data_IF_382604679682
#
_entry.id   IF_382604679682
#
_cell.length_a   1.000
_cell.length_b   1.000
_cell.length_c   1.000
_cell.angle_alpha   90.00
_cell.angle_beta   90.00
_cell.angle_gamma   90.00
#
_symmetry.space_group_name_H-M   'P 1'
#
loop_
_entity.id
_entity.type
_entity.pdbx_description
1 polymer ?
#
# COMPACT_ATOMS: atom_id res chain seq x y z
N UNK A 1 -42.48 62.80 -112.24
CA UNK A 1 -42.46 63.19 -111.29
C UNK A 1 -43.47 63.11 -110.37
N UNK A 2 -42.88 63.04 -108.64
CA UNK A 2 -44.15 62.59 -107.67
C UNK A 2 -44.75 61.33 -107.50
N UNK A 3 -43.93 60.36 -106.79
CA UNK A 3 -44.09 60.47 -105.03
C UNK A 3 -45.39 60.18 -104.83
N UNK A 4 -45.53 58.81 -103.89
CA UNK A 4 -46.01 58.23 -102.78
C UNK A 4 -45.12 57.59 -102.24
N UNK A 5 -45.36 57.24 -100.88
CA UNK A 5 -44.68 56.58 -99.74
C UNK A 5 -45.56 55.76 -98.78
N UNK A 6 -45.13 54.68 -98.51
CA UNK A 6 -45.55 53.59 -97.62
C UNK A 6 -44.39 53.47 -96.31
N UNK A 7 -45.17 53.56 -95.04
CA UNK A 7 -43.84 53.52 -94.18
C UNK A 7 -44.46 52.22 -93.23
N UNK A 8 -43.13 51.44 -93.08
CA UNK A 8 -43.37 50.50 -92.05
C UNK A 8 -42.70 50.98 -90.29
N UNK A 9 -43.47 50.27 -89.55
CA UNK A 9 -43.20 50.70 -87.98
C UNK A 9 -42.30 49.61 -87.75
N UNK A 10 -41.72 48.90 -87.07
CA UNK A 10 -40.19 47.94 -86.54
C UNK A 10 -41.05 47.09 -85.25
N UNK A 11 -41.27 45.74 -85.07
CA UNK A 11 -41.25 45.02 -84.79
C UNK A 11 -40.98 45.11 -83.05
N UNK A 12 -42.20 45.70 -82.36
CA UNK A 12 -41.99 46.02 -80.64
C UNK A 12 -43.09 44.60 -80.25
N UNK A 13 -43.95 44.47 -80.58
CA UNK A 13 -44.71 43.40 -80.23
C UNK A 13 -44.37 41.96 -79.65
N UNK A 14 -42.95 41.25 -80.60
CA UNK A 14 -42.40 40.36 -80.90
C UNK A 14 -41.41 39.83 -79.34
N UNK A 15 -40.99 41.18 -79.30
CA UNK A 15 -39.83 40.91 -77.95
C UNK A 15 -40.42 41.19 -76.58
N UNK A 16 -41.66 42.09 -76.03
CA UNK A 16 -42.66 42.01 -75.59
C UNK A 16 -42.98 40.55 -74.78
N UNK A 17 -43.75 40.12 -75.64
CA UNK A 17 -44.06 38.41 -75.27
C UNK A 17 -42.98 37.38 -75.10
N UNK A 18 -41.65 37.70 -75.56
CA UNK A 18 -40.73 36.80 -75.41
C UNK A 18 -40.18 37.19 -73.60
N UNK A 19 -39.98 38.46 -73.37
CA UNK A 19 -39.84 39.29 -72.01
C UNK A 19 -40.61 38.91 -70.81
N UNK A 20 -42.26 38.87 -71.49
CA UNK A 20 -43.17 38.39 -70.40
C UNK A 20 -43.09 36.72 -70.15
N UNK A 21 -42.42 36.24 -70.93
CA UNK A 21 -42.72 34.88 -70.68
C UNK A 21 -41.45 34.09 -69.75
N UNK A 22 -40.68 34.75 -69.85
CA UNK A 22 -38.97 34.41 -68.78
C UNK A 22 -39.61 35.45 -67.36
N UNK A 23 -39.98 36.21 -67.73
CA UNK A 23 -40.92 36.83 -66.58
C UNK A 23 -41.78 35.93 -65.31
N UNK A 24 -42.40 34.72 -66.35
CA UNK A 24 -43.08 33.82 -65.60
C UNK A 24 -42.61 32.36 -65.58
N UNK A 25 -41.14 32.13 -66.17
CA UNK A 25 -40.75 30.71 -65.66
C UNK A 25 -40.16 30.49 -64.73
N UNK A 26 -40.93 29.62 -63.80
CA UNK A 26 -40.65 28.47 -62.71
C UNK A 26 -39.53 27.66 -62.68
N UNK A 27 -39.20 27.05 -63.87
CA UNK A 27 -38.12 26.27 -63.95
C UNK A 27 -36.66 26.21 -63.35
N UNK A 28 -36.53 27.65 -63.31
CA UNK A 28 -34.88 27.65 -62.79
C UNK A 28 -35.33 27.71 -61.08
N UNK A 29 -36.70 27.74 -60.43
CA UNK A 29 -36.24 27.71 -58.83
C UNK A 29 -35.95 26.71 -58.10
N UNK A 30 -36.42 25.24 -58.57
CA UNK A 30 -35.56 24.45 -58.13
C UNK A 30 -33.87 24.29 -58.26
N UNK A 31 -33.33 24.90 -59.68
CA UNK A 31 -31.79 25.14 -59.37
C UNK A 31 -31.40 26.14 -58.56
N UNK A 32 -32.06 27.09 -58.13
CA UNK A 32 -31.44 27.80 -57.25
C UNK A 32 -31.90 27.28 -55.53
N UNK A 33 -32.76 26.90 -55.64
CA UNK A 33 -33.04 25.52 -53.93
C UNK A 33 -31.80 24.61 -54.00
N UNK A 34 -31.68 23.95 -55.31
CA UNK A 34 -30.97 22.92 -55.13
C UNK A 34 -28.98 23.18 -55.06
N UNK A 35 -28.86 24.51 -55.69
CA UNK A 35 -27.03 25.41 -55.14
C UNK A 35 -27.44 25.72 -53.70
N UNK A 36 -28.19 26.23 -53.36
CA UNK A 36 -28.04 26.29 -51.55
C UNK A 36 -27.69 25.31 -50.91
N UNK A 37 -28.72 24.27 -51.01
CA UNK A 37 -28.39 23.02 -50.39
C UNK A 37 -26.95 22.38 -50.88
N UNK A 38 -26.76 22.60 -51.80
CA UNK A 38 -25.26 22.21 -52.19
C UNK A 38 -23.95 23.14 -51.40
N UNK A 39 -24.23 24.57 -51.77
CA UNK A 39 -23.12 25.03 -50.63
C UNK A 39 -23.85 24.52 -49.46
N UNK A 40 -24.82 24.67 -48.59
CA UNK A 40 -25.14 23.81 -47.02
C UNK A 40 -23.96 22.57 -47.17
N UNK A 41 -24.26 21.64 -47.70
CA UNK A 41 -23.70 20.36 -47.79
C UNK A 41 -22.32 20.62 -48.02
N UNK A 42 -21.73 21.22 -48.66
CA UNK A 42 -20.21 21.67 -48.65
C UNK A 42 -19.76 22.44 -47.16
N UNK A 43 -20.34 23.36 -46.99
CA UNK A 43 -20.09 24.23 -45.58
C UNK A 43 -20.15 23.16 -44.31
N UNK A 44 -21.27 21.89 -44.63
CA UNK A 44 -21.65 20.94 -43.39
C UNK A 44 -19.98 19.86 -43.27
N UNK A 45 -20.06 19.56 -44.51
CA UNK A 45 -18.67 19.12 -45.00
C UNK A 45 -17.51 19.68 -44.12
N UNK A 46 -17.19 20.66 -44.77
CA UNK A 46 -16.25 21.62 -44.48
C UNK A 46 -16.31 21.88 -42.80
N UNK A 47 -16.96 21.95 -42.16
CA UNK A 47 -17.11 22.03 -40.59
C UNK A 47 -17.01 20.63 -40.00
N UNK A 48 -17.24 19.49 -40.47
CA UNK A 48 -16.68 18.06 -40.10
C UNK A 48 -15.32 18.17 -40.03
N UNK A 49 -14.91 18.42 -41.62
CA UNK A 49 -12.94 18.55 -41.46
C UNK A 49 -12.50 18.92 -40.65
N UNK A 50 -12.92 20.23 -40.42
CA UNK A 50 -12.34 21.20 -39.09
C UNK A 50 -11.98 20.56 -37.75
N UNK A 51 -13.45 20.01 -37.29
CA UNK A 51 -13.42 19.14 -36.20
C UNK A 51 -12.55 17.41 -36.03
N UNK A 52 -12.73 17.15 -37.47
CA UNK A 52 -11.65 16.19 -37.55
C UNK A 52 -10.25 16.50 -37.51
N UNK A 53 -10.30 17.35 -38.01
CA UNK A 53 -8.05 17.68 -37.39
C UNK A 53 -8.36 18.22 -35.92
N UNK A 54 -9.10 19.39 -35.90
CA UNK A 54 -8.99 19.55 -34.19
C UNK A 54 -8.90 18.76 -33.46
N UNK A 55 -9.82 17.70 -33.19
CA UNK A 55 -9.75 16.09 -32.15
C UNK A 55 -8.42 15.26 -32.63
N UNK A 56 -8.19 14.82 -33.85
CA UNK A 56 -7.01 14.41 -34.40
C UNK A 56 -5.90 14.91 -33.17
N UNK A 57 -5.65 16.50 -33.68
CA UNK A 57 -4.67 17.01 -33.21
C UNK A 57 -4.62 17.59 -31.21
N UNK A 58 -5.59 17.45 -31.06
CA UNK A 58 -6.17 17.38 -29.19
C UNK A 58 -5.58 15.67 -28.86
N UNK A 59 -6.18 14.71 -29.38
CA UNK A 59 -6.00 13.31 -28.76
C UNK A 59 -4.22 13.16 -28.75
N UNK A 60 -3.41 13.64 -29.83
CA UNK A 60 -2.19 13.58 -30.15
C UNK A 60 -1.51 14.46 -29.43
N UNK A 61 -1.81 15.77 -28.42
CA UNK A 61 -1.38 16.69 -27.62
C UNK A 61 -1.48 16.02 -26.23
N UNK A 62 -2.89 15.37 -25.90
CA UNK A 62 -3.08 14.80 -24.90
C UNK A 62 -2.10 13.14 -24.67
N UNK A 63 -2.00 12.71 -25.55
CA UNK A 63 -1.27 11.35 -25.83
C UNK A 63 0.19 12.03 -25.51
N UNK A 64 1.22 12.58 -25.87
CA UNK A 64 2.67 13.06 -25.53
C UNK A 64 2.26 13.72 -23.94
N UNK A 65 1.02 14.36 -23.59
CA UNK A 65 1.10 15.07 -22.16
C UNK A 65 1.49 13.69 -21.29
N UNK A 66 0.69 12.72 -21.31
CA UNK A 66 0.21 11.84 -20.86
C UNK A 66 1.61 10.95 -20.53
N UNK A 67 2.27 10.63 -21.73
CA UNK A 67 3.76 10.43 -21.53
C UNK A 67 4.94 10.83 -21.03
N UNK A 68 4.86 12.32 -21.51
CA UNK A 68 5.69 13.21 -20.67
C UNK A 68 5.53 13.46 -19.24
N UNK A 69 4.34 13.46 -18.73
CA UNK A 69 4.65 13.81 -16.73
C UNK A 69 4.61 12.47 -16.85
N UNK A 70 4.49 11.15 -17.17
CA UNK A 70 4.61 10.07 -16.61
C UNK A 70 6.61 9.89 -16.82
N UNK A 71 7.20 10.26 -17.61
CA UNK A 71 8.27 9.90 -17.79
C UNK A 71 9.34 10.96 -16.73
N UNK A 72 8.56 12.09 -16.95
CA UNK A 72 9.34 12.91 -16.15
C UNK A 72 9.35 12.92 -14.87
N UNK A 73 8.18 12.48 -13.98
CA UNK A 73 8.14 11.66 -12.69
C UNK A 73 8.75 10.56 -12.36
N UNK A 74 9.56 9.79 -13.58
CA UNK A 74 10.39 8.61 -13.25
C UNK A 74 12.00 8.51 -12.84
N UNK A 75 12.05 10.13 -13.18
CA UNK A 75 13.43 10.32 -13.44
C UNK A 75 14.17 10.55 -11.30
N UNK A 76 13.51 10.78 -10.36
CA UNK A 76 13.43 10.68 -9.05
C UNK A 76 14.80 9.79 -8.60
N UNK A 77 15.03 8.88 -8.75
CA UNK A 77 15.85 7.35 -8.51
C UNK A 77 16.54 7.22 -9.74
N UNK A 78 17.07 8.51 -11.15
CA UNK A 78 18.02 8.18 -12.48
C UNK A 78 19.16 8.89 -12.12
N UNK A 79 20.39 8.36 -11.64
CA UNK A 79 21.43 9.38 -11.60
C UNK A 79 21.53 10.10 -13.20
N UNK A 80 20.72 10.53 -13.56
CA UNK A 80 20.10 11.50 -14.87
C UNK A 80 20.79 12.79 -14.61
N UNK A 81 21.84 13.55 -15.45
CA UNK A 81 21.65 14.72 -15.06
C UNK A 81 20.63 15.94 -15.75
N UNK A 82 19.92 15.45 -16.13
CA UNK A 82 18.47 16.03 -16.68
C UNK A 82 17.52 16.52 -15.61
N UNK A 83 17.21 17.73 -15.62
CA UNK A 83 15.75 18.06 -14.53
C UNK A 83 14.76 17.32 -15.20
N UNK A 84 13.39 16.97 -14.71
CA UNK A 84 11.99 16.81 -14.97
C UNK A 84 11.86 17.68 -16.08
N UNK A 85 11.47 18.48 -15.77
CA UNK A 85 11.08 19.98 -16.53
C UNK A 85 11.85 19.97 -18.29
N UNK A 86 12.77 19.66 -18.26
CA UNK A 86 13.68 19.52 -19.33
C UNK A 86 13.23 17.84 -20.52
N UNK A 87 13.50 17.05 -19.13
CA UNK A 87 13.12 15.68 -19.87
C UNK A 87 11.19 15.61 -20.26
N UNK A 88 10.91 16.35 -20.03
CA UNK A 88 9.43 16.62 -20.33
C UNK A 88 8.83 17.32 -21.50
N UNK A 89 10.04 18.65 -21.25
CA UNK A 89 10.15 19.12 -22.68
C UNK A 89 10.35 18.32 -23.66
N UNK A 90 11.34 17.68 -23.81
CA UNK A 90 12.73 16.63 -24.57
C UNK A 90 11.36 15.58 -25.55
N UNK A 91 10.00 15.23 -24.12
CA UNK A 91 9.19 14.28 -24.94
C UNK A 91 8.38 14.92 -26.01
N UNK A 92 7.93 16.31 -25.59
CA UNK A 92 7.43 17.60 -26.52
C UNK A 92 8.58 17.64 -27.87
N UNK A 93 9.67 17.93 -27.63
CA UNK A 93 10.23 18.43 -28.92
C UNK A 93 10.75 17.50 -29.88
N UNK A 94 10.74 15.92 -29.18
CA UNK A 94 10.84 14.97 -29.94
C UNK A 94 9.18 14.26 -31.29
N UNK A 95 8.52 14.88 -30.58
CA UNK A 95 6.93 14.62 -30.94
C UNK A 95 6.60 16.29 -31.68
N UNK A 96 7.60 17.17 -32.07
CA UNK A 96 7.82 18.42 -32.98
C UNK A 96 6.62 19.17 -31.99
N UNK A 97 5.63 18.67 -30.76
CA UNK A 97 5.15 19.84 -30.37
C UNK A 97 5.80 20.93 -29.03
N UNK A 98 7.14 21.02 -29.15
CA UNK A 98 8.00 21.63 -28.25
C UNK A 98 7.32 23.04 -27.52
N UNK A 99 6.89 23.77 -29.20
CA UNK A 99 6.66 24.98 -28.67
C UNK A 99 5.29 25.37 -27.98
N UNK A 100 4.54 24.48 -27.86
CA UNK A 100 3.04 23.87 -26.97
C UNK A 100 3.38 23.68 -25.72
N UNK A 101 4.49 22.96 -25.33
CA UNK A 101 4.83 23.09 -23.97
C UNK A 101 5.94 24.01 -23.28
N UNK A 102 6.28 24.54 -23.68
CA UNK A 102 7.24 25.88 -22.90
C UNK A 102 7.07 26.63 -22.54
N UNK A 103 7.35 26.59 -20.73
CA UNK A 103 7.17 27.39 -20.12
C UNK A 103 5.79 27.14 -19.32
N UNK A 104 5.04 26.25 -19.84
CA UNK A 104 3.84 25.64 -19.04
C UNK A 104 4.07 24.16 -18.31
N UNK A 105 5.52 23.83 -17.94
CA UNK A 105 5.81 22.65 -16.85
C UNK A 105 5.74 23.46 -16.07
N UNK A 106 5.05 22.72 -14.16
CA UNK A 106 5.15 23.11 -13.22
C UNK A 106 5.12 21.47 -12.03
N UNK A 107 6.73 21.55 -11.98
CA UNK A 107 7.09 20.65 -10.97
C UNK A 107 7.19 21.17 -9.67
N UNK A 108 6.62 20.73 -8.89
CA UNK A 108 6.67 20.54 -7.78
C UNK A 108 6.98 19.42 -6.68
N UNK A 109 8.18 19.35 -5.75
CA UNK A 109 8.50 18.32 -4.64
C UNK A 109 7.79 18.95 -3.39
N UNK A 110 7.22 17.89 -3.20
CA UNK A 110 6.66 17.87 -1.48
C UNK A 110 7.23 17.04 -0.99
N UNK A 111 7.85 16.63 0.35
CA UNK A 111 8.38 15.80 1.27
C UNK A 111 7.47 14.73 1.77
N UNK A 112 6.37 14.99 1.82
CA UNK A 112 5.18 14.27 2.02
C UNK A 112 4.28 13.44 1.09
N UNK A 113 4.01 13.96 -0.14
CA UNK A 113 3.29 13.65 -1.12
C UNK A 113 4.42 13.19 -2.47
N UNK A 114 5.32 13.55 -2.61
CA UNK A 114 5.95 12.83 -3.65
C UNK A 114 6.03 13.98 -4.44
N UNK A 115 6.90 13.47 -5.90
CA UNK A 115 7.15 14.74 -6.87
C UNK A 115 5.68 14.66 -7.62
N UNK A 116 5.27 15.97 -7.37
CA UNK A 116 4.28 15.71 -8.64
C UNK A 116 4.53 16.47 -10.09
N UNK A 117 4.92 16.45 -11.24
CA UNK A 117 5.25 16.67 -12.74
C UNK A 117 3.76 16.90 -13.27
N UNK A 118 3.55 18.44 -13.56
CA UNK A 118 2.00 18.87 -14.31
C UNK A 118 2.10 19.60 -15.57
N UNK A 119 2.12 19.65 -16.57
CA UNK A 119 2.03 20.35 -17.31
C UNK A 119 0.03 20.95 -18.26
N UNK A 120 0.58 21.59 -19.03
CA UNK A 120 -0.81 22.33 -19.48
C UNK A 120 -0.29 23.29 -20.65
N UNK A 121 -0.15 22.03 -21.53
CA UNK A 121 -0.05 22.85 -23.34
C UNK A 121 -0.93 23.12 -23.77
N UNK A 122 -0.86 24.51 -24.56
CA UNK A 122 -2.32 25.10 -24.97
C UNK A 122 -1.05 25.40 -26.87
N UNK A 123 -2.06 24.33 -27.64
CA UNK A 123 -1.93 24.85 -28.77
C UNK A 123 -2.93 25.41 -29.91
N UNK A 124 -2.95 25.82 -30.44
CA UNK A 124 -3.97 26.81 -31.66
C UNK A 124 -3.90 26.19 -33.03
N UNK A 125 -4.87 25.54 -33.71
CA UNK A 125 -5.48 25.08 -35.15
C UNK A 125 -5.88 26.37 -35.71
N UNK A 126 -5.49 26.85 -36.83
CA UNK A 126 -6.28 26.97 -37.86
C UNK A 126 -7.06 26.65 -38.80
N UNK A 127 -8.21 27.15 -38.57
CA UNK A 127 -9.23 26.55 -39.24
C UNK A 127 -9.53 26.63 -40.88
N UNK A 128 -9.93 25.82 -41.64
CA UNK A 128 -10.05 26.10 -43.68
C UNK A 128 -11.60 26.45 -43.44
N UNK A 129 -12.40 26.16 -42.68
CA UNK A 129 -14.20 26.13 -43.60
C UNK A 129 -14.65 26.98 -42.53
N UNK A 130 -14.56 26.92 -40.88
CA UNK A 130 -14.79 27.34 -40.09
C UNK A 130 -14.96 29.21 -40.13
N UNK A 131 -13.61 29.33 -40.66
CA UNK A 131 -13.13 30.58 -40.54
C UNK A 131 -13.89 31.52 -41.67
N UNK A 132 -14.77 30.85 -42.70
CA UNK A 132 -16.13 31.54 -43.83
C UNK A 132 -17.35 31.86 -42.59
N UNK A 133 -16.80 31.19 -41.50
CA UNK A 133 -18.39 31.80 -40.19
C UNK A 133 -18.11 32.46 -39.42
N UNK A 134 -16.59 33.22 -39.42
CA UNK A 134 -15.70 34.12 -38.74
C UNK A 134 -14.90 33.14 -37.67
N UNK A 135 -14.68 32.22 -37.38
CA UNK A 135 -14.11 31.63 -36.68
C UNK A 135 -12.56 31.28 -36.88
N UNK A 136 -11.83 31.92 -36.77
CA UNK A 136 -10.68 32.00 -37.41
C UNK A 136 -9.38 30.44 -36.76
N UNK A 137 -10.06 30.39 -35.84
CA UNK A 137 -9.06 29.24 -35.12
C UNK A 137 -9.66 28.74 -33.75
N UNK A 138 -9.19 27.42 -33.51
CA UNK A 138 -9.79 26.90 -32.40
C UNK A 138 -8.73 26.63 -32.00
N UNK A 139 -8.37 26.98 -30.24
CA UNK A 139 -7.57 26.75 -29.00
C UNK A 139 -7.92 25.79 -28.38
N UNK A 140 -6.66 25.12 -28.13
CA UNK A 140 -6.64 23.32 -27.74
C UNK A 140 -6.04 23.48 -26.08
N UNK A 141 -6.11 22.66 -25.16
CA UNK A 141 -5.39 22.79 -24.21
C UNK A 141 -5.74 21.19 -23.50
N UNK A 142 -4.30 20.69 -23.16
CA UNK A 142 -4.19 19.17 -22.77
C UNK A 142 -4.07 19.25 -21.39
N UNK A 143 -4.34 19.64 -20.57
CA UNK A 143 -3.28 19.68 -19.48
C UNK A 143 -2.99 18.12 -18.35
N UNK A 144 -1.99 17.87 -18.03
CA UNK A 144 -2.23 16.56 -17.53
C UNK A 144 -0.93 16.63 -16.26
N UNK A 145 -1.11 15.26 -15.88
CA UNK A 145 -0.51 15.38 -14.25
C UNK A 145 0.13 13.79 -13.75
N UNK A 146 0.88 13.84 -13.45
CA UNK A 146 1.63 12.57 -12.89
C UNK A 146 1.90 13.02 -11.50
N UNK A 147 1.98 11.80 -10.69
CA UNK A 147 2.49 11.83 -9.10
C UNK A 147 3.45 10.20 -8.87
N UNK A 148 4.34 10.69 -8.78
CA UNK A 148 5.36 9.66 -8.26
C UNK A 148 5.39 9.95 -6.76
N UNK A 149 5.50 8.70 -5.99
CA UNK A 149 5.00 8.81 -4.48
C UNK A 149 6.57 8.84 -4.18
N UNK A 150 7.04 9.42 -3.45
CA UNK A 150 8.59 9.82 -2.48
C UNK A 150 8.49 8.32 -2.56
N UNK A 151 9.80 7.41 -2.75
CA UNK A 151 10.09 6.36 -2.39
C UNK A 151 11.16 6.51 -1.30
N UNK A 152 10.59 6.78 -0.25
CA UNK A 152 11.17 6.18 1.26
C UNK A 152 11.16 5.14 1.17
N UNK A 153 12.33 4.85 1.15
CA UNK A 153 12.68 3.22 1.22
C UNK A 153 11.45 2.70 2.27
N UNK A 154 10.55 1.68 1.15
CA UNK A 154 9.70 1.57 2.28
C UNK A 154 9.87 0.73 3.89
N UNK A 155 9.65 1.66 4.66
CA UNK A 155 10.56 0.54 5.99
C UNK A 155 9.05 -0.52 6.36
N UNK A 156 9.49 -2.00 6.77
CA UNK A 156 9.10 -2.62 7.32
C UNK A 156 9.12 -2.96 8.54
N UNK A 157 8.42 -2.95 9.68
CA UNK A 157 8.58 -3.72 10.59
C UNK A 157 7.79 -4.75 11.11
N UNK A 158 8.58 -5.76 10.97
CA UNK A 158 7.37 -7.05 11.31
C UNK A 158 7.98 -8.31 12.80
N UNK A 159 6.69 -8.36 13.30
CA UNK A 159 7.05 -9.24 14.53
C UNK A 159 5.97 -10.39 14.33
N UNK A 160 6.94 -11.41 14.45
CA UNK A 160 6.60 -12.96 14.28
C UNK A 160 6.57 -13.44 16.02
N UNK A 161 5.31 -13.93 16.05
CA UNK A 161 5.10 -14.66 17.25
C UNK A 161 4.77 -15.90 16.79
N UNK A 162 5.83 -16.87 17.59
CA UNK A 162 5.76 -17.88 17.08
C UNK A 162 5.21 -18.92 18.81
N UNK A 163 4.56 -20.09 18.48
CA UNK A 163 4.19 -20.87 19.06
C UNK A 163 5.35 -21.88 19.46
N UNK A 164 5.70 -22.08 20.82
CA UNK A 164 7.20 -22.69 21.14
C UNK A 164 6.22 -23.84 22.05
N UNK A 165 4.86 -24.18 22.68
CA UNK A 165 3.89 -25.22 23.29
C UNK A 165 4.19 -26.46 22.88
N UNK A 166 4.06 -26.92 23.93
CA UNK A 166 4.39 -28.23 24.25
C UNK A 166 4.24 -29.22 23.26
N UNK A 167 2.23 -28.97 22.22
CA UNK A 167 1.80 -29.78 21.02
C UNK A 167 2.77 -29.64 19.89
N UNK A 168 3.48 -28.15 20.15
CA UNK A 168 4.66 -28.35 18.60
C UNK A 168 5.93 -29.28 18.77
N UNK A 169 5.93 -30.25 19.62
CA UNK A 169 6.99 -31.25 19.73
C UNK A 169 6.39 -32.71 18.75
N UNK A 170 4.49 -32.83 18.63
CA UNK A 170 4.10 -33.26 17.83
C UNK A 170 4.71 -33.59 16.29
N UNK A 171 4.28 -34.67 16.29
CA UNK A 171 5.02 -35.39 14.10
C UNK A 171 3.67 -35.16 13.57
N UNK A 172 4.36 -34.46 12.43
CA UNK A 172 3.10 -34.07 11.09
C UNK A 172 3.44 -35.27 10.31
N UNK A 173 2.74 -35.79 9.55
CA UNK A 173 2.45 -36.26 8.21
C UNK A 173 3.43 -36.69 7.28
N UNK A 174 4.74 -35.79 7.57
CA UNK A 174 5.86 -35.44 6.99
C UNK A 174 7.03 -36.43 7.62
N UNK A 175 6.50 -37.11 8.80
CA UNK A 175 7.55 -37.45 9.89
C UNK A 175 8.43 -36.82 10.59
N UNK A 176 8.36 -35.03 10.08
CA UNK A 176 8.69 -34.56 11.38
C UNK A 176 8.07 -33.72 12.24
N UNK A 177 8.74 -33.18 13.42
CA UNK A 177 8.00 -32.64 14.42
C UNK A 177 7.36 -31.10 13.83
N UNK A 178 6.17 -30.46 14.24
CA UNK A 178 5.62 -29.23 14.13
C UNK A 178 6.92 -28.23 14.86
N UNK A 179 7.30 -28.43 15.21
CA UNK A 179 7.87 -27.51 16.03
C UNK A 179 9.20 -27.56 14.39
N UNK A 180 9.84 -28.61 14.34
CA UNK A 180 10.91 -28.58 13.12
C UNK A 180 10.08 -27.81 11.70
N UNK A 181 9.27 -28.06 11.47
CA UNK A 181 8.50 -27.48 10.40
C UNK A 181 8.11 -25.90 10.76
N UNK A 182 8.19 -25.75 11.63
CA UNK A 182 8.08 -23.92 11.82
C UNK A 182 8.98 -23.46 11.44
N UNK A 183 10.29 -23.91 12.45
CA UNK A 183 11.57 -23.31 12.46
C UNK A 183 12.04 -23.55 10.86
N UNK A 184 11.44 -24.68 9.97
CA UNK A 184 11.75 -24.18 8.38
C UNK A 184 11.32 -23.32 8.11
N UNK A 185 9.74 -22.95 7.91
CA UNK A 185 9.03 -21.89 7.40
C UNK A 185 9.42 -20.42 8.00
N UNK A 186 9.86 -20.16 9.48
CA UNK A 186 10.37 -19.12 9.68
C UNK A 186 11.73 -18.88 9.19
N UNK A 187 12.10 -19.69 8.86
CA UNK A 187 13.43 -19.42 8.41
C UNK A 187 13.54 -19.07 7.29
N UNK A 188 12.73 -19.83 5.79
CA UNK A 188 12.50 -19.37 4.66
C UNK A 188 11.82 -17.71 4.41
N UNK A 189 11.25 -18.09 5.60
CA UNK A 189 10.33 -15.98 5.44
C UNK A 189 11.31 -15.32 5.97
N UNK A 190 12.76 -15.19 6.92
CA UNK A 190 13.53 -14.43 7.34
C UNK A 190 14.36 -14.49 6.05
N UNK A 191 14.87 -15.55 5.65
CA UNK A 191 15.72 -15.17 4.15
C UNK A 191 14.68 -14.33 2.74
N UNK A 192 13.74 -14.54 2.71
CA UNK A 192 13.10 -13.91 1.93
C UNK A 192 13.44 -12.39 2.05
N UNK A 193 12.59 -11.59 3.55
CA UNK A 193 12.85 -10.56 3.98
C UNK A 193 13.91 -10.17 4.56
N UNK A 194 15.04 -10.58 4.97
CA UNK A 194 16.35 -10.49 5.08
C UNK A 194 17.34 -10.33 4.28
N UNK A 195 17.20 -11.08 3.47
CA UNK A 195 18.07 -11.09 2.53
C UNK A 195 17.98 -10.56 0.85
N UNK A 196 16.80 -10.34 0.76
CA UNK A 196 16.81 -9.18 -0.35
C UNK A 196 16.04 -7.63 -0.20
N UNK A 197 16.70 -6.97 1.17
CA UNK A 197 16.13 -5.59 1.01
C UNK A 197 17.55 -5.31 2.27
N UNK A 198 17.31 -4.33 1.84
CA UNK A 198 18.58 -3.02 2.91
C UNK A 198 18.52 -3.55 4.76
N UNK A 199 19.39 -3.77 5.09
CA UNK A 199 18.89 -4.05 6.69
C UNK A 199 18.82 -3.00 7.58
N UNK A 200 18.85 -1.50 6.76
CA UNK A 200 18.54 -0.43 7.55
C UNK A 200 16.86 0.10 7.47
N UNK A 201 16.20 -0.49 6.85
CA UNK A 201 14.49 -0.25 6.30
C UNK A 201 13.66 -1.69 6.79
N UNK A 202 14.37 -2.88 7.09
CA UNK A 202 13.71 -3.69 7.81
C UNK A 202 14.31 -4.05 8.75
N UNK A 203 12.81 -4.11 10.00
CA UNK A 203 13.40 -4.91 11.28
C UNK A 203 12.69 -6.14 11.64
N UNK A 204 13.14 -7.32 12.09
CA UNK A 204 12.19 -8.57 12.44
C UNK A 204 12.72 -8.73 13.59
N UNK A 205 11.26 -8.79 14.61
CA UNK A 205 11.57 -9.16 15.50
C UNK A 205 10.85 -10.76 15.97
N UNK A 206 11.03 -10.97 16.73
CA UNK A 206 10.80 -12.89 17.26
C UNK A 206 10.29 -12.75 18.73
N UNK A 207 9.26 -13.24 18.81
CA UNK A 207 8.77 -12.80 19.63
C UNK A 207 8.19 -15.20 19.86
N UNK A 208 9.10 -15.73 20.74
CA UNK A 208 8.35 -16.76 21.21
C UNK A 208 7.38 -17.38 22.41
N UNK A 209 6.31 -17.86 22.85
CA UNK A 209 5.58 -17.89 23.51
C UNK A 209 5.20 -19.28 24.06
N UNK A 210 5.35 -19.55 25.36
CA UNK A 210 4.84 -21.11 25.58
C UNK A 210 3.42 -20.71 26.59
N UNK A 211 3.71 -21.39 28.16
CA UNK A 211 2.73 -21.05 29.14
C UNK A 211 3.32 -19.33 29.53
N UNK A 212 4.88 -18.63 28.67
CA UNK A 212 4.95 -17.37 29.27
C UNK A 212 5.64 -17.04 28.19
N UNK A 213 6.09 -15.66 27.71
CA UNK A 213 6.73 -15.15 27.29
C UNK A 213 7.86 -14.50 28.04
N UNK A 214 9.09 -14.48 27.57
CA UNK A 214 10.45 -14.19 28.35
C UNK A 214 10.76 -12.38 27.85
N UNK A 215 10.37 -11.50 28.54
CA UNK A 215 10.74 -9.99 28.04
C UNK A 215 12.67 -10.25 28.03
N UNK A 216 12.99 -9.44 27.18
CA UNK A 216 14.72 -9.44 27.06
C UNK A 216 14.83 -8.44 28.42
N UNK A 217 15.88 -8.86 28.53
CA UNK A 217 16.77 -8.26 30.19
C UNK A 217 16.55 -6.40 29.73
N UNK A 218 15.99 -6.11 30.38
CA UNK A 218 16.04 -3.92 30.40
C UNK A 218 14.80 -3.58 29.96
N UNK A 219 13.41 -4.83 29.23
CA UNK A 219 12.09 -4.02 28.46
C UNK A 219 11.11 -3.62 29.21
N UNK A 220 11.57 -4.47 30.72
CA UNK A 220 10.79 -4.16 32.06
C UNK A 220 10.96 -2.41 32.25
N UNK A 221 11.92 -2.10 32.10
CA UNK A 221 12.32 -0.86 32.48
C UNK A 221 11.82 0.53 31.88
N UNK A 222 11.24 -0.38 30.85
CA UNK A 222 10.55 1.01 29.66
C UNK A 222 8.95 0.66 29.76
N UNK A 223 8.61 0.37 30.82
CA UNK A 223 7.18 -0.51 31.16
C UNK A 223 6.50 0.38 32.50
N UNK A 224 5.49 1.73 31.86
CA UNK A 224 4.65 1.82 33.59
C UNK A 224 4.64 0.78 34.30
N UNK A 225 4.53 1.04 35.73
CA UNK A 225 3.64 0.63 36.64
C UNK A 225 3.99 -1.00 36.66
N UNK A 226 5.37 -1.32 36.31
CA UNK A 226 5.89 -3.11 36.52
C UNK A 226 6.88 -2.70 37.67
N UNK A 227 6.56 -3.15 38.52
CA UNK A 227 7.55 -3.30 39.53
C UNK A 227 7.60 -4.28 40.02
N UNK A 228 8.82 -5.16 39.51
CA UNK A 228 9.73 -6.11 39.78
C UNK A 228 10.99 -6.73 38.91
N UNK A 229 11.42 -7.83 39.34
CA UNK A 229 12.13 -8.08 38.40
C UNK A 229 12.02 -9.45 37.76
N UNK A 230 11.06 -9.77 37.69
CA UNK A 230 10.03 -11.01 36.95
C UNK A 230 10.56 -11.09 35.87
N UNK A 231 10.58 -12.59 35.10
CA UNK A 231 11.07 -12.53 34.18
C UNK A 231 9.25 -13.49 33.04
N UNK A 232 8.18 -13.47 34.02
CA UNK A 232 6.87 -13.65 33.86
C UNK A 232 5.88 -12.43 34.44
N UNK A 233 5.04 -12.23 33.22
CA UNK A 233 4.50 -10.74 33.47
C UNK A 233 2.81 -11.01 32.91
N UNK A 234 2.03 -10.34 33.43
CA UNK A 234 0.36 -9.99 33.65
C UNK A 234 0.50 -8.99 33.41
N UNK A 235 -0.78 -8.90 32.27
CA UNK A 235 -1.59 -7.43 31.59
C UNK A 235 -3.48 -7.53 32.78
N UNK A 236 -3.95 -6.69 33.36
CA UNK A 236 -4.74 -6.46 33.63
C UNK A 236 -5.82 -5.90 32.63
N UNK A 237 -5.06 -4.92 31.77
CA UNK A 237 -5.98 -4.56 30.74
C UNK A 237 -5.13 -4.99 29.28
N UNK A 238 -6.29 -5.46 28.33
CA UNK A 238 -5.94 -6.13 27.13
C UNK A 238 -6.28 -5.43 26.06
N UNK A 239 -6.97 -4.42 26.21
CA UNK A 239 -7.68 -3.54 25.48
C UNK A 239 -6.71 -2.64 24.51
N UNK A 240 -5.66 -1.64 25.47
CA UNK A 240 -4.88 -0.41 25.60
C UNK A 240 -3.28 -1.45 25.58
N UNK A 241 -3.28 -1.27 24.15
CA UNK A 241 -1.95 -2.15 23.11
C UNK A 241 -1.04 -1.33 23.58
N UNK A 242 -1.24 0.14 24.16
CA UNK A 242 0.17 0.94 24.71
C UNK A 242 0.50 0.71 25.60
N UNK A 243 1.77 0.28 25.72
CA UNK A 243 2.64 0.36 26.83
C UNK A 243 2.04 -0.56 27.84
N UNK A 244 2.17 -0.58 29.16
CA UNK A 244 1.67 -0.88 30.90
C UNK A 244 0.86 0.57 30.91
N UNK A 245 0.52 1.30 29.70
CA UNK A 245 -0.02 2.61 30.13
C UNK A 245 -1.14 3.47 29.64
N UNK A 246 -2.06 2.38 30.60
CA UNK A 246 -3.84 3.34 30.97
C UNK A 246 -3.52 4.18 31.56
N UNK A 247 -4.34 5.29 31.40
CA UNK A 247 -4.24 6.18 32.20
C UNK A 247 -4.03 6.25 33.65
N UNK A 248 -3.18 7.06 34.38
CA UNK A 248 -2.94 6.85 35.51
C UNK A 248 -3.77 6.65 36.39
N UNK A 249 -4.24 5.61 37.27
CA UNK A 249 -4.52 4.57 38.43
C UNK A 249 -5.91 3.90 38.07
N UNK A 250 -5.95 3.33 36.45
CA UNK A 250 -6.43 2.54 35.85
C UNK A 250 -5.39 1.21 36.04
N UNK A 251 -5.36 0.13 36.81
CA UNK A 251 -4.89 -0.44 36.83
C UNK A 251 -4.14 -1.42 35.54
N UNK A 252 -2.85 -1.23 34.34
CA UNK A 252 -2.31 -1.59 33.85
C UNK A 252 -1.20 -2.47 34.39
N UNK A 253 -1.48 -4.06 34.86
CA UNK A 253 -0.67 -5.06 35.45
C UNK A 253 -0.11 -4.70 37.39
N UNK A 254 -0.99 -4.14 37.80
CA UNK A 254 -0.98 -4.17 39.38
C UNK A 254 -1.97 -5.16 40.01
N UNK A 255 -2.06 -6.54 39.55
CA UNK A 255 -2.12 -7.60 40.35
C UNK A 255 -0.97 -7.74 41.00
N UNK A 256 -0.80 -8.02 42.56
CA UNK A 256 0.25 -7.96 43.36
C UNK A 256 1.81 -8.53 42.22
N UNK A 257 2.87 -8.00 42.49
CA UNK A 257 3.93 -8.92 41.93
C UNK A 257 3.84 -10.49 42.60
N UNK A 258 3.41 -11.02 41.33
CA UNK A 258 4.25 -12.68 41.90
C UNK A 258 5.35 -12.73 41.16
N UNK A 259 5.87 -11.34 41.83
CA UNK A 259 7.84 -11.21 42.20
C UNK A 259 8.11 -12.02 43.09
N UNK A 260 7.57 -13.26 43.58
CA UNK A 260 7.82 -14.26 44.06
C UNK A 260 6.84 -15.81 43.98
N UNK A 261 7.22 -15.73 42.39
CA UNK A 261 7.30 -17.13 42.01
C UNK A 261 8.85 -17.66 41.62
N UNK A 262 8.98 -17.72 42.94
CA UNK A 262 10.28 -18.80 43.08
C UNK A 262 9.85 -20.12 42.61
N UNK A 263 11.25 -20.53 41.99
CA UNK A 263 11.22 -21.87 41.45
C UNK A 263 10.75 -22.97 42.45
N UNK A 264 9.89 -22.37 43.54
CA UNK A 264 8.75 -23.60 44.22
C UNK A 264 7.87 -22.92 45.20
N UNK A 265 6.94 -22.08 44.03
CA UNK A 265 5.87 -21.51 45.02
C UNK A 265 4.62 -22.70 45.51
N UNK A 266 4.19 -22.77 46.47
CA UNK A 266 3.16 -24.08 46.45
C UNK A 266 2.20 -23.79 46.45
N UNK A 267 1.76 -22.37 46.11
CA UNK A 267 0.61 -22.01 45.85
C UNK A 267 0.64 -21.68 44.33
N UNK A 268 1.28 -22.19 43.21
CA UNK A 268 0.67 -21.73 41.94
C UNK A 268 0.03 -23.30 41.66
N UNK A 269 -1.04 -23.39 41.09
CA UNK A 269 -1.85 -24.69 40.57
C UNK A 269 -0.81 -25.76 39.75
N UNK A 270 -0.37 -26.52 40.01
CA UNK A 270 0.98 -27.74 39.36
C UNK A 270 0.88 -27.61 37.85
N UNK A 271 0.43 -26.51 37.23
CA UNK A 271 0.36 -26.63 35.58
C UNK A 271 1.06 -25.77 35.06
N UNK A 272 1.68 -24.52 35.98
CA UNK A 272 2.56 -23.64 35.63
C UNK A 272 3.55 -23.19 36.01
N UNK A 273 4.46 -23.95 36.46
CA UNK A 273 5.69 -23.64 37.31
C UNK A 273 6.79 -23.10 36.49
N UNK A 274 6.61 -23.35 35.48
CA UNK A 274 8.35 -22.86 35.04
C UNK A 274 8.39 -21.52 34.08
N UNK A 275 8.27 -20.45 34.45
CA UNK A 275 9.06 -19.38 33.72
C UNK A 275 10.21 -19.58 33.56
N UNK A 276 10.56 -19.85 32.53
CA UNK A 276 11.90 -20.14 31.80
C UNK A 276 12.36 -18.89 32.17
N UNK A 277 13.96 -18.89 32.09
CA UNK A 277 15.11 -17.46 32.51
C UNK A 277 15.91 -18.30 31.33
N UNK A 278 15.54 -19.61 30.39
CA UNK A 278 16.60 -19.43 29.34
C UNK A 278 16.54 -18.86 28.02
N UNK A 279 17.45 -18.16 27.36
CA UNK A 279 17.83 -17.00 26.84
C UNK A 279 17.00 -17.16 25.30
N UNK A 280 17.00 -18.76 25.28
CA UNK A 280 16.20 -19.34 23.91
C UNK A 280 14.91 -18.85 23.66
N UNK A 281 13.85 -18.34 25.07
CA UNK A 281 13.05 -18.19 24.74
C UNK A 281 12.46 -16.41 25.25
N UNK A 282 14.01 -15.48 25.01
CA UNK A 282 13.45 -14.47 24.98
C UNK A 282 13.26 -13.82 23.69
N UNK A 283 12.60 -12.71 24.10
CA UNK A 283 12.25 -11.44 22.88
C UNK A 283 13.44 -11.46 22.40
N UNK A 284 13.69 -11.17 20.81
CA UNK A 284 14.78 -10.95 20.16
C UNK A 284 13.86 -10.32 19.13
N UNK A 285 14.23 -8.53 19.78
CA UNK A 285 14.09 -7.16 19.27
C UNK A 285 14.71 -7.33 18.04
N UNK A 286 14.08 -6.69 17.17
CA UNK A 286 14.48 -5.74 15.81
C UNK A 286 15.77 -6.48 14.97
N UNK A 287 15.72 -8.22 15.21
CA UNK A 287 16.72 -8.59 14.06
C UNK A 287 17.12 -8.27 13.08
N UNK A 288 18.33 -7.85 12.49
CA UNK A 288 18.13 -7.14 11.16
C UNK A 288 19.65 -8.06 10.46
N UNK A 289 20.07 -9.28 11.26
CA UNK A 289 21.10 -10.46 10.75
C UNK A 289 20.21 -11.63 10.59
N UNK A 290 20.46 -12.45 9.07
CA UNK A 290 20.01 -13.87 8.75
C UNK A 290 20.43 -14.68 9.55
N UNK A 291 21.78 -14.90 10.13
CA UNK A 291 22.47 -15.79 11.01
C UNK A 291 21.74 -15.69 12.24
N UNK A 292 21.84 -14.55 13.01
CA UNK A 292 21.24 -14.49 14.22
C UNK A 292 20.01 -14.91 14.30
N UNK A 293 19.39 -14.51 13.37
CA UNK A 293 17.93 -14.71 13.59
C UNK A 293 17.39 -16.30 13.05
N UNK A 294 18.37 -16.71 12.59
CA UNK A 294 18.46 -18.44 11.46
C UNK A 294 18.49 -19.39 13.15
N UNK A 295 19.32 -18.67 13.94
CA UNK A 295 20.19 -19.12 15.52
C UNK A 295 19.72 -19.11 16.49
N UNK A 296 18.76 -17.94 16.55
CA UNK A 296 17.85 -17.82 17.35
C UNK A 296 16.39 -18.73 17.12
N UNK A 297 15.63 -19.16 16.22
CA UNK A 297 15.06 -19.89 15.36
C UNK A 297 15.62 -21.70 15.91
N UNK A 298 16.68 -21.69 15.83
CA UNK A 298 17.42 -23.39 15.66
C UNK A 298 17.44 -23.39 17.69
N UNK A 299 17.89 -22.36 18.36
CA UNK A 299 17.78 -22.06 19.74
C UNK A 299 16.46 -22.81 20.77
N UNK A 300 14.40 -22.47 19.98
CA UNK A 300 13.99 -22.87 19.96
C UNK A 300 13.53 -24.43 20.28
N UNK A 301 12.63 -25.14 21.47
CA UNK A 301 12.42 -26.38 21.89
C UNK A 301 11.28 -25.65 22.40
N UNK A 302 10.79 -27.42 22.67
CA UNK A 302 9.08 -27.23 22.63
C UNK A 302 8.76 -27.09 24.61
N UNK A 303 8.05 -26.73 25.36
CA UNK A 303 7.52 -26.68 26.80
C UNK A 303 6.21 -25.96 26.86
N UNK A 304 6.00 -26.84 28.37
CA UNK A 304 4.59 -25.99 28.52
C UNK A 304 3.18 -25.71 27.94
N UNK A 305 2.32 -25.03 28.45
CA UNK A 305 0.97 -24.97 27.59
C UNK A 305 1.19 -23.76 26.93
N UNK A 306 -0.41 -23.23 25.74
CA UNK A 306 -0.35 -22.27 25.03
C UNK A 306 -0.67 -20.97 25.88
N UNK A 307 0.10 -19.81 25.41
CA UNK A 307 -0.56 -18.41 25.96
C UNK A 307 -0.40 -17.16 25.01
N UNK A 308 -1.98 -17.89 23.49
CA UNK A 308 -1.46 -16.88 22.69
C UNK A 308 -1.74 -15.64 22.51
N UNK A 309 -2.72 -15.31 23.64
CA UNK A 309 -2.53 -13.55 24.35
C UNK A 309 -1.70 -12.83 24.58
N UNK A 310 -0.66 -13.54 25.44
CA UNK A 310 0.61 -12.85 25.69
C UNK A 310 1.50 -13.19 24.81
N UNK A 311 1.54 -13.88 23.63
CA UNK A 311 2.60 -13.86 22.68
C UNK A 311 2.23 -13.22 21.26
N UNK A 312 0.55 -12.67 21.16
CA UNK A 312 -0.01 -11.71 20.71
C UNK A 312 0.50 -10.00 21.50
N UNK A 313 0.14 -10.09 22.70
CA UNK A 313 0.60 -8.51 23.51
C UNK A 313 2.07 -8.36 23.44
N UNK A 314 2.80 -9.15 23.92
CA UNK A 314 4.27 -8.66 23.05
C UNK A 314 4.99 -8.89 22.23
N UNK A 315 4.02 -9.35 21.08
CA UNK A 315 3.95 -8.72 19.66
C UNK A 315 3.63 -7.76 19.32
N UNK A 316 2.89 -6.67 19.98
CA UNK A 316 2.36 -6.13 19.55
C UNK A 316 2.81 -4.70 20.87
N UNK A 317 3.31 -5.17 21.49
CA UNK A 317 4.40 -4.22 22.20
C UNK A 317 5.99 -3.40 21.23
N UNK A 318 6.35 -4.80 20.58
CA UNK A 318 7.55 -4.66 20.04
C UNK A 318 6.84 -3.71 18.40
N UNK A 319 5.88 -3.73 18.33
CA UNK A 319 5.29 -2.33 17.12
C UNK A 319 4.92 -1.15 18.01
N UNK A 320 4.49 -1.32 19.11
CA UNK A 320 4.54 0.36 19.39
C UNK A 320 5.59 1.49 19.88
N UNK A 321 5.34 2.34 19.53
CA UNK A 321 6.13 3.53 19.17
C UNK A 321 6.31 3.59 20.93
N UNK A 322 5.73 3.45 21.45
CA UNK A 322 6.10 3.62 23.45
C UNK A 322 7.38 3.07 23.89
N UNK A 323 7.98 1.50 23.09
CA UNK A 323 8.88 0.79 22.96
C UNK A 323 10.66 1.12 22.01
N UNK A 324 9.89 3.04 21.84
CA UNK A 324 11.33 2.67 21.03
C UNK A 324 12.67 2.98 22.10
N UNK A 325 12.02 3.93 23.39
CA UNK A 325 12.88 4.35 24.16
C UNK A 325 13.91 2.88 24.98
N UNK A 326 13.15 1.59 24.93
CA UNK A 326 13.78 0.27 24.91
C UNK A 326 14.79 -0.02 23.89
N UNK A 327 13.88 0.14 22.62
CA UNK A 327 15.33 -0.39 21.36
C UNK A 327 16.70 0.97 21.37
N UNK A 328 16.14 2.13 21.83
CA UNK A 328 17.21 2.67 21.91
C UNK A 328 18.02 2.60 22.67
N UNK A 329 17.62 2.04 24.11
CA UNK A 329 18.89 1.86 25.05
C UNK A 329 19.28 0.58 24.45
N UNK A 330 19.13 -0.34 23.71
CA UNK A 330 19.89 -1.43 23.03
C UNK A 330 20.65 -1.14 21.77
N UNK A 331 20.60 0.02 21.78
CA UNK A 331 21.27 0.10 20.45
C UNK A 331 22.37 1.34 21.49
N UNK A 332 22.27 1.66 22.14
CA UNK A 332 22.95 2.53 23.39
C UNK A 332 24.23 1.24 23.90
N UNK A 333 24.11 0.58 24.32
CA UNK A 333 23.99 -0.65 25.09
C UNK A 333 25.15 -1.44 23.62
N UNK A 334 25.13 -1.46 22.41
CA UNK A 334 25.70 -2.29 21.51
C UNK A 334 25.24 -3.72 21.21
N UNK A 335 24.11 -3.71 21.50
CA UNK A 335 22.96 -5.00 21.30
C UNK A 335 22.70 -5.06 19.81
N UNK A 336 22.16 -4.13 19.92
CA UNK A 336 21.27 -3.47 18.88
C UNK A 336 22.10 -2.78 17.82
N UNK A 337 22.45 -2.92 16.23
CA UNK A 337 23.15 -2.28 15.17
C UNK A 337 22.65 -0.39 15.07
N UNK A 338 23.29 0.51 14.82
CA UNK A 338 22.69 1.63 14.46
C UNK A 338 21.66 2.27 14.02
N UNK A 339 21.29 1.02 13.06
CA UNK A 339 20.21 1.48 12.21
C UNK A 339 19.32 1.19 12.78
N UNK A 340 18.89 -0.07 13.65
CA UNK A 340 17.55 0.01 14.42
C UNK A 340 17.17 1.46 15.40
N UNK A 341 17.98 2.27 15.69
CA UNK A 341 17.69 3.23 16.33
C UNK A 341 16.44 4.34 15.87
N UNK A 342 15.32 4.63 16.73
CA UNK A 342 14.14 5.35 16.51
C UNK A 342 13.00 4.50 16.23
N UNK A 343 13.33 3.10 16.23
CA UNK A 343 12.09 2.10 16.09
C UNK A 343 11.42 2.14 17.68
N UNK A 344 10.23 1.76 17.52
CA UNK A 344 9.07 1.56 16.39
C UNK A 344 9.10 2.94 15.81
N UNK A 345 8.39 2.53 14.44
CA UNK A 345 8.01 4.19 13.91
C UNK A 345 6.66 4.76 14.39
N UNK A 346 6.41 5.77 14.93
CA UNK A 346 5.58 6.27 14.70
C UNK A 346 4.15 5.97 14.01
N UNK A 347 3.17 5.52 14.81
CA UNK A 347 1.69 4.83 13.79
C UNK A 347 1.35 6.16 12.56
N UNK A 348 1.97 7.52 12.58
CA UNK A 348 1.60 8.58 11.69
C UNK A 348 2.84 8.55 10.53
N UNK A 349 3.80 7.95 10.91
CA UNK A 349 4.95 7.62 9.55
C UNK A 349 4.70 7.48 8.57
N UNK A 350 4.67 8.16 7.54
CA UNK A 350 4.95 7.53 6.16
C UNK A 350 5.09 7.12 5.93
N UNK A 351 4.69 5.64 5.11
CA UNK A 351 6.05 4.65 4.04
C UNK A 351 6.38 3.59 5.26
N UNK A 352 6.13 3.44 6.43
CA UNK A 352 6.00 2.45 7.08
C UNK A 352 5.02 1.64 7.02
N UNK A 353 5.32 0.24 6.64
CA UNK A 353 4.30 -1.47 6.79
C UNK A 353 4.70 -2.19 7.71
N UNK A 354 3.52 -1.89 8.56
CA UNK A 354 3.65 -3.32 9.86
C UNK A 354 3.05 -4.13 9.97
N UNK A 355 3.51 -5.39 10.54
CA UNK A 355 3.22 -6.40 10.08
C UNK A 355 3.78 -7.28 11.30
N UNK A 356 1.94 -7.98 12.05
CA UNK A 356 2.41 -9.26 12.98
C UNK A 356 1.96 -10.68 12.44
N UNK A 357 2.94 -11.75 12.37
CA UNK A 357 2.63 -13.27 11.86
C UNK A 357 2.67 -13.87 13.61
N UNK A 358 1.38 -13.72 13.75
CA UNK A 358 1.17 -15.11 14.41
C UNK A 358 0.73 -16.29 14.07
N UNK A 359 1.64 -17.27 14.89
CA UNK A 359 0.96 -18.79 14.44
C UNK A 359 1.09 -19.65 15.84
N UNK A 360 0.14 -21.01 15.70
CA UNK A 360 -0.60 -21.39 17.06
C UNK A 360 -0.81 -22.98 16.06
N UNK A 361 -0.46 -23.80 17.12
CA UNK A 361 -0.93 -25.50 17.04
C UNK A 361 -2.26 -25.96 17.98
N UNK A 362 -2.65 -24.83 18.38
CA UNK A 362 -3.32 -24.97 20.11
C UNK A 362 -3.93 -23.76 20.11
N UNK A 363 -5.14 -23.96 21.34
CA UNK A 363 -5.74 -23.45 21.83
C UNK A 363 -5.40 -22.61 22.62
N UNK A 364 -5.33 -21.12 23.37
CA UNK A 364 -5.32 -20.73 24.21
C UNK A 364 -5.89 -21.55 25.56
N UNK A 365 -4.86 -21.92 26.49
CA UNK A 365 -5.32 -23.28 27.55
C UNK A 365 -4.79 -23.05 28.88
N UNK A 366 -4.99 -23.40 29.57
CA UNK A 366 -4.30 -24.27 30.56
C UNK A 366 -3.99 -23.49 31.96
N UNK A 367 -4.45 -22.32 32.00
CA UNK A 367 -4.27 -21.08 32.81
C UNK A 367 -4.98 -21.74 33.95
N UNK A 368 -4.22 -21.55 35.25
CA UNK A 368 -5.24 -21.20 36.68
C UNK A 368 -5.59 -19.93 36.30
N UNK A 369 -5.35 -18.63 35.68
CA UNK A 369 -5.39 -17.29 35.77
C UNK A 369 -6.53 -16.60 35.09
N UNK A 370 -6.86 -17.23 34.15
CA UNK A 370 -8.33 -17.17 33.10
C UNK A 370 -8.60 -18.41 32.47
N UNK A 371 -9.77 -18.91 32.28
CA UNK A 371 -10.56 -19.38 31.08
C UNK A 371 -10.21 -19.17 30.16
N UNK A 372 -10.39 -20.20 28.79
CA UNK A 372 -9.67 -19.48 27.50
C UNK A 372 -10.49 -19.28 26.60
N UNK A 373 -11.84 -18.80 27.50
CA UNK A 373 -12.77 -17.75 26.98
C UNK A 373 -12.55 -16.29 26.49
N UNK A 374 -11.75 -16.11 28.19
CA UNK A 374 -11.42 -14.97 28.30
C UNK A 374 -9.66 -14.33 27.49
N UNK A 375 -8.77 -15.64 27.89
CA UNK A 375 -7.70 -15.55 26.61
C UNK A 375 -7.88 -15.68 25.37
N UNK A 376 -8.92 -15.66 24.68
CA UNK A 376 -9.58 -15.69 23.65
C UNK A 376 -9.98 -14.63 23.42
N UNK A 377 -10.90 -13.77 23.88
CA UNK A 377 -11.45 -12.41 24.54
C UNK A 377 -10.06 -11.60 24.00
N UNK A 378 -9.20 -11.65 25.29
CA UNK A 378 -7.84 -11.13 24.80
C UNK A 378 -7.07 -10.92 24.11
N UNK A 379 -6.99 -11.96 23.34
CA UNK A 379 -5.86 -12.22 21.80
C UNK A 379 -6.74 -11.49 20.90
N UNK A 380 -8.16 -11.60 20.59
CA UNK A 380 -9.13 -10.50 20.17
C UNK A 380 -9.05 -9.49 20.11
N UNK A 381 -8.73 -8.82 21.38
CA UNK A 381 -8.58 -7.10 22.03
C UNK A 381 -7.22 -6.71 21.09
N UNK A 382 -6.20 -7.73 21.46
CA UNK A 382 -5.01 -7.48 21.09
C UNK A 382 -5.24 -6.97 19.40
N UNK A 383 -5.63 -8.06 18.43
CA UNK A 383 -5.20 -7.90 17.38
C UNK A 383 -6.17 -6.83 16.92
N UNK A 384 -7.85 -6.54 17.66
CA UNK A 384 -8.34 -5.56 16.90
C UNK A 384 -7.46 -3.69 17.42
N UNK A 385 -6.67 -3.61 18.33
CA UNK A 385 -5.88 -2.58 18.34
C UNK A 385 -4.60 -2.63 17.88
N UNK A 386 -4.38 -3.92 17.23
CA UNK A 386 -2.80 -3.14 15.93
C UNK A 386 -3.68 -3.44 14.78
N UNK A 387 -4.75 -3.30 14.20
CA UNK A 387 -5.54 -3.65 13.06
C UNK A 387 -6.11 -1.83 13.17
N UNK A 388 -6.72 -1.26 14.35
CA UNK A 388 -6.96 0.21 14.53
C UNK A 388 -5.87 1.18 14.09
N UNK A 389 -4.66 0.25 14.81
CA UNK A 389 -3.30 1.38 13.81
C UNK A 389 -2.36 0.65 12.71
N UNK A 390 -3.13 0.36 12.17
CA UNK A 390 -2.90 0.11 10.32
C UNK A 390 -1.80 -0.70 10.30
N UNK A 391 -2.30 -1.70 11.12
CA UNK A 391 -0.74 -3.14 11.25
C UNK A 391 -1.91 -4.36 10.69
N UNK A 392 -0.82 -4.70 9.64
CA UNK A 392 -1.59 -6.18 8.87
C UNK A 392 -1.12 -7.40 9.89
N UNK A 393 -2.08 -8.09 10.46
CA UNK A 393 -2.06 -9.05 11.47
C UNK A 393 -2.31 -10.44 9.95
N UNK A 394 -1.32 -11.24 10.13
CA UNK A 394 -1.74 -12.55 9.27
C UNK A 394 -1.52 -13.21 10.99
N UNK A 395 -2.49 -14.78 10.59
CA UNK A 395 -2.37 -15.55 11.64
C UNK A 395 -2.36 -17.03 10.89
N UNK A 396 -1.29 -18.09 11.58
CA UNK A 396 -1.27 -19.04 10.92
C UNK A 396 -1.53 -20.63 11.69
N UNK A 397 -2.71 -21.05 11.29
CA UNK A 397 -3.31 -22.25 12.38
C UNK A 397 -2.50 -23.38 12.04
N UNK A 398 -1.86 -24.37 12.90
CA UNK A 398 -1.04 -25.25 12.08
C UNK A 398 -1.54 -26.77 12.86
N UNK A 399 -1.77 -27.44 12.07
CA UNK A 399 -2.68 -28.60 12.47
C UNK A 399 -3.50 -28.50 13.53
N UNK A 400 -4.38 -27.30 14.21
CA UNK A 400 -4.88 -26.78 15.01
C UNK A 400 -6.43 -27.56 15.32
N UNK A 401 -6.48 -27.08 16.72
CA UNK A 401 -7.96 -27.52 16.76
C UNK A 401 -9.44 -26.00 16.47
N UNK A 402 -10.26 -26.69 15.86
CA UNK A 402 -11.52 -25.87 15.33
C UNK A 402 -11.52 -24.37 16.49
N UNK A 403 -11.43 -24.53 17.56
CA UNK A 403 -11.46 -23.05 18.21
C UNK A 403 -10.27 -22.06 18.34
N UNK A 404 -8.85 -22.90 17.73
CA UNK A 404 -7.87 -22.23 17.41
C UNK A 404 -7.98 -21.54 15.86
N UNK A 405 -8.56 -22.11 15.10
CA UNK A 405 -8.83 -21.60 13.68
C UNK A 405 -9.90 -20.94 13.75
N UNK A 406 -11.36 -20.89 14.42
CA UNK A 406 -12.01 -19.85 14.31
C UNK A 406 -11.56 -18.98 15.78
N UNK A 407 -10.68 -18.95 16.70
CA UNK A 407 -9.84 -17.59 16.98
C UNK A 407 -9.14 -16.56 15.86
N UNK A 408 -8.14 -17.73 15.40
CA UNK A 408 -7.11 -16.64 14.92
C UNK A 408 -7.49 -16.53 13.24
N UNK A 409 -8.38 -16.83 12.54
CA UNK A 409 -9.82 -16.25 11.89
C UNK A 409 -10.41 -14.97 11.74
N UNK A 410 -10.59 -14.84 13.28
CA UNK A 410 -11.20 -13.73 13.72
C UNK A 410 -10.00 -12.50 14.01
N UNK A 411 -9.01 -13.28 14.53
CA UNK A 411 -7.84 -12.18 14.68
C UNK A 411 -6.90 -11.57 13.30
N UNK A 412 -6.94 -12.45 12.17
CA UNK A 412 -6.61 -11.75 11.01
C UNK A 412 -7.08 -9.88 10.85
N UNK A 413 -6.18 -9.19 9.47
CA UNK A 413 -6.98 -8.53 9.57
C UNK A 413 -8.04 -9.05 8.47
N UNK A 414 -8.02 -9.74 7.19
CA UNK A 414 -9.08 -10.17 6.57
C UNK A 414 -8.66 -11.24 6.22
N UNK A 415 -9.59 -12.37 5.45
CA UNK A 415 -9.81 -13.49 5.37
C UNK A 415 -8.25 -14.43 4.40
N UNK A 416 -7.62 -13.09 3.81
CA UNK A 416 -6.59 -13.44 3.00
C UNK A 416 -5.30 -13.50 3.40
N UNK A 417 -5.19 -12.76 4.92
CA UNK A 417 -4.74 -13.06 6.26
C UNK A 417 -4.41 -14.43 7.15
N UNK A 418 -5.56 -14.87 6.57
CA UNK A 418 -5.65 -16.16 7.41
C UNK A 418 -5.18 -17.23 6.97
N UNK A 419 -4.56 -18.25 7.21
CA UNK A 419 -4.09 -19.23 6.82
C UNK A 419 -4.27 -20.27 7.97
N UNK A 420 -4.79 -21.82 7.44
CA UNK A 420 -5.40 -22.76 8.02
C UNK A 420 -4.40 -23.87 7.51
N UNK A 421 -3.26 -24.58 7.32
CA UNK A 421 -2.19 -25.18 7.20
C UNK A 421 -1.92 -26.93 8.01
N UNK A 422 -1.69 -27.65 7.33
CA UNK A 422 -0.92 -28.70 8.14
C UNK A 422 0.02 -29.59 7.36
N UNK A 423 0.58 -29.96 7.81
CA UNK A 423 2.02 -31.19 7.42
C UNK A 423 3.18 -30.37 6.27
N UNK A 424 3.42 -30.51 5.14
CA UNK A 424 4.41 -29.95 4.46
C UNK A 424 3.60 -28.02 4.02
N UNK A 425 2.21 -27.94 4.10
CA UNK A 425 2.05 -26.44 3.58
C UNK A 425 2.24 -25.16 4.27
N UNK A 426 2.89 -25.50 5.00
CA UNK A 426 2.91 -24.51 6.67
C UNK A 426 4.63 -23.51 5.74
N UNK A 427 5.37 -24.08 5.23
CA UNK A 427 6.58 -23.31 4.12
C UNK A 427 6.13 -22.56 3.18
N UNK A 428 4.95 -23.10 2.37
CA UNK A 428 4.27 -22.41 1.40
C UNK A 428 3.59 -21.19 2.17
N UNK A 429 2.99 -21.18 2.97
CA UNK A 429 2.14 -20.12 3.75
C UNK A 429 3.04 -19.12 4.38
N UNK A 430 3.55 -19.14 4.82
CA UNK A 430 5.19 -18.40 5.26
C UNK A 430 5.54 -17.55 3.85
N UNK A 431 6.20 -18.47 2.68
CA UNK A 431 6.63 -18.23 1.43
C UNK A 431 5.44 -16.80 0.52
N UNK A 432 4.17 -17.25 1.15
CA UNK A 432 3.29 -16.32 0.37
C UNK A 432 2.82 -15.22 1.05
N UNK A 433 3.23 -15.26 2.29
CA UNK A 433 3.11 -14.01 3.17
C UNK A 433 4.10 -13.01 3.23
N UNK A 434 5.86 -13.72 2.98
CA UNK A 434 7.03 -12.84 2.85
C UNK A 434 6.46 -11.90 1.47
N UNK A 435 5.99 -12.82 0.56
CA UNK A 435 5.73 -12.69 -0.99
C UNK A 435 4.75 -11.76 -1.22
N UNK A 436 3.74 -11.48 -0.33
CA UNK A 436 2.33 -10.38 0.00
C UNK A 436 3.30 -9.44 0.64
N UNK A 437 3.94 -9.45 1.45
CA UNK A 437 4.45 -7.89 2.01
C UNK A 437 5.38 -7.52 1.54
N UNK A 438 6.24 -8.43 0.41
CA UNK A 438 7.20 -7.59 -0.63
C UNK A 438 6.33 -7.10 -1.50
N UNK A 439 5.18 -7.59 -2.13
CA UNK A 439 4.56 -6.89 -3.44
C UNK A 439 3.64 -5.34 -3.08
N UNK A 440 2.91 -5.45 -1.78
CA UNK A 440 2.73 -4.19 -0.68
C UNK A 440 3.81 -3.47 -0.92
N UNK A 441 4.87 -3.93 -0.66
CA UNK A 441 5.94 -2.74 -0.13
C UNK A 441 6.32 -2.19 -1.55
N UNK A 442 6.49 -3.03 -2.46
CA UNK A 442 6.88 -2.80 -4.05
C UNK A 442 5.80 -1.97 -5.03
N UNK A 443 4.08 -2.25 -4.44
CA UNK A 443 3.09 -1.70 -5.63
C UNK A 443 3.13 -0.17 -5.58
N UNK A 444 3.71 0.23 -4.17
CA UNK A 444 3.81 2.31 -3.83
C UNK A 444 5.17 2.32 -4.58
N UNK A 445 5.74 1.88 -5.55
CA UNK A 445 6.87 2.27 -6.15
C UNK A 445 6.69 2.35 -7.48
N UNK A 446 5.48 1.88 -8.15
CA UNK A 446 5.27 2.08 -9.61
C UNK A 446 3.95 2.77 -9.74
#
# INVERSE_FOLDING_TARGET
MNTTTSSEGPPRKLFAQVMSGFARAEDGAVLVFGLIIFVLMLMVSGLAVDVMRYENDRVRLQGTSDRAVLAATSLMNSNVTMTPQELAQAYFDAEGLGEFASGNITVTDTSETGRTVRVNPTARMETMFLRMSGINNLDMTAPAAAVEGRGGTTKVEIVMVLDASGSMGSSTSTGRTRLAEMKLAAKSFAAEILGNNDPANVSLSLVTYDSWVLPTPGMLNHMLDVSGSGACLEFDDWTDVRDGNGPVGVGNGNGPPWASVGQNSSNAPGTRVNCSTNAAYEIKPMVNDLADFESYVDAISTRGTTSIDLGARFGAMLLDPDMRGFIDSMVDSGQLPAEMRGRPFDWDEPGVHRVMVLLTDGQNCCGSRFNSSVQDDNTLAVCQGMRANDVTVYTVSFDAPQGAIDLLSECASSENHFFNTGGDALVASFDSIATHVKTQTLRLTE
#
